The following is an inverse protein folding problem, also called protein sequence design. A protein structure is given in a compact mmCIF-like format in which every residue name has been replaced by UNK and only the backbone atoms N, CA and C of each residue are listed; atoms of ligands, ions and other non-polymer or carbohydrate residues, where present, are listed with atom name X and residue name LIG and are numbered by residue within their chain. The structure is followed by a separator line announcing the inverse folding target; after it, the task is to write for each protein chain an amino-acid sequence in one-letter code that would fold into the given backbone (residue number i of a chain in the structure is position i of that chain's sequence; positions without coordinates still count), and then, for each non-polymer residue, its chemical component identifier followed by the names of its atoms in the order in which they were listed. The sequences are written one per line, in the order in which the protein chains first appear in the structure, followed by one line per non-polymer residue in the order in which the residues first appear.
data_IF_092400413375
#
_entry.id   IF_092400413375
#
_cell.length_a   1.000
_cell.length_b   1.000
_cell.length_c   1.000
_cell.angle_alpha   90.00
_cell.angle_beta   90.00
_cell.angle_gamma   90.00
#
_symmetry.space_group_name_H-M   'P 1'
#
loop_
_entity.id
_entity.type
_entity.pdbx_description
1 polymer ?
#
# COMPACT_ATOMS: atom_id res chain seq x y z
N UNK A 1 9.28 -18.28 -5.85
CA UNK A 1 9.51 -16.98 -6.48
C UNK A 1 10.18 -15.93 -4.77
N UNK A 2 11.06 -15.86 -4.72
CA UNK A 2 11.50 -15.15 -3.55
C UNK A 2 11.08 -13.32 -4.06
N UNK A 3 10.18 -13.04 -2.76
CA UNK A 3 9.55 -11.85 -2.86
C UNK A 3 10.29 -10.65 -2.66
N UNK A 4 10.76 -9.78 -2.97
CA UNK A 4 11.56 -8.64 -3.29
C UNK A 4 10.83 -7.95 -1.90
N UNK A 5 10.19 -8.72 -1.20
CA UNK A 5 9.98 -7.87 0.18
C UNK A 5 10.34 -8.48 1.89
N UNK A 6 10.49 -7.99 2.63
CA UNK A 6 11.06 -8.60 3.84
C UNK A 6 9.85 -9.63 4.31
N UNK A 7 10.18 -10.81 5.30
CA UNK A 7 9.37 -10.79 5.94
C UNK A 7 9.21 -10.17 6.93
N UNK A 8 7.69 -10.33 7.41
CA UNK A 8 6.38 -10.62 7.19
C UNK A 8 6.28 -10.06 6.60
N UNK A 9 6.13 -8.73 5.94
CA UNK A 9 5.43 -8.29 4.52
C UNK A 9 5.11 -9.11 3.47
N UNK A 10 6.27 -10.28 3.08
CA UNK A 10 6.10 -11.03 1.36
C UNK A 10 4.81 -11.25 1.54
N UNK A 11 4.73 -12.01 3.50
CA UNK A 11 3.81 -12.94 3.27
C UNK A 11 2.12 -12.23 3.14
N UNK A 12 2.01 -11.19 4.24
CA UNK A 12 0.89 -10.72 4.22
C UNK A 12 0.51 -9.83 2.99
N UNK A 13 1.54 -9.12 2.17
CA UNK A 13 1.09 -8.96 0.60
C UNK A 13 0.74 -9.76 -0.17
N UNK A 14 1.59 -11.38 -0.29
CA UNK A 14 0.82 -11.85 -0.88
C UNK A 14 -0.95 -12.21 -0.53
N UNK A 15 -0.89 -12.66 0.85
CA UNK A 15 -2.91 -12.63 1.47
C UNK A 15 -3.28 -11.59 0.66
N UNK A 16 -3.30 -10.77 0.73
CA UNK A 16 -3.61 -9.38 0.48
C UNK A 16 -4.17 -9.29 -1.09
N UNK A 17 -3.39 -9.84 -1.66
CA UNK A 17 -3.77 -9.99 -3.33
C UNK A 17 -4.64 -11.46 -3.47
N UNK A 18 -4.43 -12.47 -2.86
CA UNK A 18 -5.19 -13.29 -2.60
C UNK A 18 -6.94 -12.80 -2.33
N UNK A 19 -6.73 -12.41 -0.93
CA UNK A 19 -8.39 -11.57 -0.61
C UNK A 19 -9.02 -10.70 -1.97
N UNK A 20 -8.55 -9.81 -2.26
CA UNK A 20 -8.69 -8.82 -3.44
C UNK A 20 -9.28 -9.36 -4.85
N UNK A 21 -8.62 -10.67 -4.99
CA UNK A 21 -9.01 -11.55 -6.17
C UNK A 21 -10.25 -12.63 -6.26
N UNK A 22 -10.27 -13.25 -4.41
CA UNK A 22 -11.38 -13.64 -4.06
C UNK A 22 -13.08 -12.42 -4.19
N UNK A 23 -12.37 -11.37 -3.73
CA UNK A 23 -13.37 -10.76 -3.84
C UNK A 23 -14.17 -9.85 -4.77
N UNK A 24 -13.64 -10.43 -5.91
CA UNK A 24 -14.14 -10.39 -7.64
C UNK A 24 -13.62 -8.97 -8.02
N UNK A 25 -12.82 -8.37 -7.27
CA UNK A 25 -12.40 -7.18 -7.83
C UNK A 25 -11.43 -7.00 -9.33
N UNK A 26 -12.19 -6.16 -10.53
CA UNK A 26 -10.94 -5.82 -11.13
C UNK A 26 -9.86 -5.82 -11.25
N UNK A 27 -9.21 -6.19 -11.97
CA UNK A 27 -7.41 -5.76 -12.17
C UNK A 27 -7.65 -4.65 -11.76
N UNK A 28 -7.56 -4.05 -12.45
CA UNK A 28 -7.24 -2.47 -12.56
C UNK A 28 -7.32 -1.87 -10.96
N UNK A 29 -8.66 -2.20 -10.33
CA UNK A 29 -8.47 -1.94 -8.69
C UNK A 29 -7.78 -2.48 -7.95
N UNK A 30 -7.33 -4.01 -8.00
CA UNK A 30 -6.38 -4.73 -7.36
C UNK A 30 -4.80 -4.56 -7.35
N UNK A 31 -4.54 -3.99 -8.96
CA UNK A 31 -3.19 -3.05 -8.91
C UNK A 31 -3.04 -1.85 -8.24
N UNK A 32 -4.16 -1.08 -8.05
CA UNK A 32 -4.11 -0.13 -7.19
C UNK A 32 -3.54 -0.11 -5.42
N UNK A 33 -4.83 -1.35 -5.02
CA UNK A 33 -4.90 -1.76 -4.10
C UNK A 33 -3.70 -2.36 -3.41
N UNK A 34 -2.95 -3.09 -4.45
CA UNK A 34 -1.93 -3.18 -4.91
C UNK A 34 -0.46 -2.64 -4.33
N UNK A 35 -0.57 -1.36 -5.35
CA UNK A 35 0.22 -0.25 -5.03
C UNK A 35 0.23 0.54 -3.89
N UNK A 36 -0.75 0.82 -3.67
CA UNK A 36 -1.08 1.90 -2.62
C UNK A 36 -0.22 1.00 -0.98
N UNK A 37 -0.39 -0.38 -0.63
CA UNK A 37 0.26 -1.26 0.01
C UNK A 37 1.73 -1.55 0.06
N UNK A 38 2.42 -1.35 -0.98
CA UNK A 38 3.69 -1.03 -1.54
C UNK A 38 4.50 0.07 -1.31
N UNK A 39 3.44 1.05 -1.67
CA UNK A 39 4.03 2.33 -1.30
C UNK A 39 4.38 3.06 0.23
N UNK A 40 2.70 2.30 1.03
CA UNK A 40 3.22 2.25 2.34
C UNK A 40 4.03 1.35 2.63
N UNK A 41 4.34 0.34 2.46
CA UNK A 41 5.65 -0.28 3.12
C UNK A 41 6.70 0.33 2.76
N UNK A 42 7.03 0.96 1.50
CA UNK A 42 8.45 1.16 0.94
C UNK A 42 8.60 2.15 2.29
N UNK A 43 7.84 3.67 2.61
CA UNK A 43 7.86 4.40 3.65
C UNK A 43 8.21 3.78 4.76
N UNK A 44 7.21 2.82 5.32
CA UNK A 44 7.32 2.50 6.98
C UNK A 44 8.32 1.25 6.84
N UNK A 45 9.38 1.03 6.24
CA UNK A 45 10.29 -0.16 6.36
C UNK A 45 9.79 -1.66 6.13
N UNK A 46 8.56 -1.81 5.00
CA UNK A 46 7.49 -2.88 5.17
C UNK A 46 7.12 -3.36 6.78
N UNK A 47 6.75 -2.28 7.41
CA UNK A 47 6.39 -2.28 8.82
C UNK A 47 5.31 -1.40 8.88
N UNK A 48 4.01 -2.08 8.35
CA UNK A 48 2.65 -1.57 8.30
C UNK A 48 1.42 -2.35 9.44
N UNK A 49 1.74 -2.83 10.21
CA UNK A 49 1.06 -4.10 11.00
C UNK A 49 0.14 -2.81 12.03
N UNK A 50 0.83 -2.30 12.45
CA UNK A 50 0.47 -1.09 13.62
C UNK A 50 0.45 0.09 13.20
N UNK A 51 0.30 0.93 12.09
CA UNK A 51 0.33 2.32 11.78
C UNK A 51 -0.93 2.90 12.61
N UNK A 52 -0.16 4.27 13.60
CA UNK A 52 -1.38 5.06 14.03
C UNK A 52 -1.88 5.85 12.65
N UNK A 53 -3.17 6.70 12.88
CA UNK A 53 -3.38 7.67 11.76
C UNK A 53 -2.88 8.73 11.88
N UNK A 54 -2.20 9.07 13.32
CA UNK A 54 -1.37 9.98 12.71
C UNK A 54 0.04 10.12 11.90
N UNK A 55 0.75 8.20 12.38
CA UNK A 55 1.52 8.21 11.39
C UNK A 55 0.75 8.67 9.60
N UNK A 56 0.37 8.55 9.49
CA UNK A 56 -0.64 7.91 8.08
C UNK A 56 -1.22 9.38 8.03
N UNK A 57 -1.63 10.41 8.62
CA UNK A 57 -1.56 12.25 8.57
C UNK A 57 -0.31 12.71 8.20
N UNK A 58 0.41 12.45 8.97
CA UNK A 58 2.23 12.94 8.50
C UNK A 58 2.62 12.68 7.32
N UNK A 59 2.38 11.01 6.92
CA UNK A 59 3.02 10.53 5.63
C UNK A 59 1.91 11.20 4.39
N UNK A 60 0.87 11.39 4.27
CA UNK A 60 -0.04 12.02 3.38
C UNK A 60 0.38 13.43 2.81
N UNK A 61 0.95 13.86 4.46
CA UNK A 61 0.98 15.75 4.72
C UNK A 61 1.94 15.97 3.50
N UNK A 62 3.44 14.99 3.96
CA UNK A 62 4.66 14.94 3.17
C UNK A 62 4.86 14.80 1.97
N UNK A 63 3.61 13.50 1.77
CA UNK A 63 3.50 12.97 0.57
C UNK A 63 2.77 14.59 -0.87
N UNK A 64 1.58 15.58 -0.13
CA UNK A 64 1.08 16.14 -0.63
C UNK A 64 2.23 17.39 -1.47
N UNK A 65 3.25 17.61 -0.84
CA UNK A 65 4.30 18.68 -0.52
C UNK A 65 5.53 18.39 -1.58
N UNK A 66 5.27 16.98 -2.04
CA UNK A 66 6.64 16.43 -3.24
C UNK A 66 5.74 16.01 -4.23
N UNK A 67 4.39 15.76 -4.11
CA UNK A 67 3.82 14.90 -5.41
C UNK A 67 2.23 15.78 -5.68
N UNK A 68 2.16 15.11 -7.21
CA UNK A 68 1.09 15.62 -7.30
C UNK A 68 -0.27 14.64 -6.89
N UNK A 69 -1.46 15.81 -6.64
CA UNK A 69 -2.99 15.51 -5.70
C UNK A 69 -2.97 14.37 -6.55
N UNK A 70 -3.25 13.85 -7.87
CA UNK A 70 -3.18 13.00 -8.49
C UNK A 70 -2.59 11.74 -7.85
N UNK A 71 -1.38 11.36 -7.60
CA UNK A 71 -0.40 10.85 -7.15
C UNK A 71 -0.88 10.12 -5.49
N UNK A 72 -1.17 11.25 -5.09
CA UNK A 72 -1.75 10.96 -3.92
C UNK A 72 -2.68 10.08 -3.39
N UNK A 73 -3.86 10.60 -4.90
CA UNK A 73 -5.08 10.07 -4.61
C UNK A 73 -5.48 8.49 -4.81
N UNK A 74 -3.54 8.28 -5.27
CA UNK A 74 -3.84 7.06 -6.10
C UNK A 74 -3.32 5.73 -4.83
N UNK A 75 -2.75 6.48 -3.84
CA UNK A 75 -2.29 5.73 -2.48
C UNK A 75 -3.51 5.96 -1.31
N UNK A 76 -3.89 7.01 -1.19
CA UNK A 76 -5.52 7.14 -0.05
C UNK A 76 -6.72 6.68 -0.81
N UNK A 77 -6.89 6.06 -2.07
CA UNK A 77 -8.41 5.65 -2.26
C UNK A 77 -7.78 4.23 -2.87
N UNK A 78 -6.65 3.77 -2.83
CA UNK A 78 -5.81 2.90 -3.53
C UNK A 78 -6.16 1.53 -3.03
#
# INVERSE_FOLDING_TARGET
MQSDFPEPFAQQYQKHLKHLRLQGLQPKTIDAYARAIRCLGAHFSFRIDDLSEAQLLDYFSVRLTSHSWSAVKLDLYG
#
